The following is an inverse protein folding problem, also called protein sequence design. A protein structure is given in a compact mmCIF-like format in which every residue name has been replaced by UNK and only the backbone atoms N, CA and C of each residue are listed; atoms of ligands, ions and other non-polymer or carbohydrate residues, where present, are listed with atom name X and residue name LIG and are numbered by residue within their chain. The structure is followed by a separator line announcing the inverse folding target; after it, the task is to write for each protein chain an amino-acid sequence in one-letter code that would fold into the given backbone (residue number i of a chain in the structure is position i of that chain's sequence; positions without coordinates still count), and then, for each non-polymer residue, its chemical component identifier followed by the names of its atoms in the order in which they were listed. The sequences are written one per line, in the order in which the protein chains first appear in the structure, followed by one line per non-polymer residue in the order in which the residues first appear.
data_IF_248159895241
#
_entry.id   IF_248159895241
#
_cell.length_a   1.000
_cell.length_b   1.000
_cell.length_c   1.000
_cell.angle_alpha   90.00
_cell.angle_beta   90.00
_cell.angle_gamma   90.00
#
_symmetry.space_group_name_H-M   'P 1'
#
loop_
_entity.id
_entity.type
_entity.pdbx_description
1 polymer ?
#
# COMPACT_ATOMS: atom_id res chain seq x y z
N UNK A 1 17.41 -15.03 3.91
CA UNK A 1 17.27 -13.37 3.86
C UNK A 1 18.14 -13.48 2.65
N UNK A 2 19.70 -13.17 3.05
CA UNK A 2 20.53 -12.77 2.19
C UNK A 2 20.33 -13.31 0.50
N UNK A 3 19.85 -14.59 0.28
CA UNK A 3 20.36 -15.19 -1.40
C UNK A 3 18.87 -14.40 -2.39
N UNK A 4 17.98 -13.85 -1.42
CA UNK A 4 16.77 -13.29 -2.59
C UNK A 4 17.35 -11.76 -2.94
N UNK A 5 17.79 -10.91 -1.69
CA UNK A 5 17.65 -9.74 -1.79
C UNK A 5 19.07 -9.70 -2.91
N UNK A 6 20.03 -10.60 -3.10
CA UNK A 6 21.31 -10.69 -4.21
C UNK A 6 20.66 -10.97 -5.69
N UNK A 7 19.51 -11.83 -5.71
CA UNK A 7 18.37 -12.29 -7.11
C UNK A 7 18.19 -10.54 -7.74
N UNK A 8 17.59 -10.04 -6.89
CA UNK A 8 16.96 -8.83 -7.41
C UNK A 8 18.23 -7.80 -7.73
N UNK A 9 19.34 -7.90 -6.93
CA UNK A 9 20.20 -6.59 -7.37
C UNK A 9 21.20 -7.09 -8.24
N UNK A 10 21.44 -8.48 -8.55
CA UNK A 10 21.85 -9.45 -10.24
C UNK A 10 20.67 -8.75 -11.51
N UNK A 11 19.65 -8.65 -10.84
CA UNK A 11 18.33 -8.39 -12.10
C UNK A 11 18.73 -7.08 -12.42
N UNK A 12 19.17 -5.84 -11.80
CA UNK A 12 19.00 -4.66 -11.78
C UNK A 12 20.84 -4.40 -12.03
N UNK A 13 21.68 -5.08 -12.17
CA UNK A 13 22.97 -5.32 -12.66
C UNK A 13 23.73 -4.55 -11.21
N UNK A 14 23.37 -4.70 -9.83
CA UNK A 14 23.24 -4.04 -8.48
C UNK A 14 22.61 -2.38 -8.33
N UNK A 15 22.50 -1.87 -9.37
CA UNK A 15 22.10 -0.13 -9.97
C UNK A 15 20.48 0.24 -9.02
N UNK A 16 20.70 0.76 -8.50
CA UNK A 16 19.53 1.73 -7.50
C UNK A 16 18.44 1.73 -8.47
N UNK A 17 17.02 1.87 -8.31
CA UNK A 17 16.28 2.01 -9.27
C UNK A 17 15.69 3.78 -8.94
N UNK A 18 16.30 4.38 -10.24
CA UNK A 18 15.76 6.04 -10.41
C UNK A 18 14.57 6.13 -9.86
N UNK A 19 13.42 5.75 -10.07
CA UNK A 19 12.33 6.00 -9.39
C UNK A 19 12.11 6.34 -7.65
N UNK A 20 13.05 4.87 -7.54
CA UNK A 20 13.21 5.40 -5.88
C UNK A 20 14.12 6.14 -5.05
N UNK A 21 14.34 7.17 -5.66
CA UNK A 21 15.24 8.15 -5.14
C UNK A 21 14.47 9.25 -4.89
N UNK A 22 14.18 9.99 -3.55
CA UNK A 22 13.85 11.03 -3.12
C UNK A 22 14.73 12.19 -3.93
N UNK A 23 13.88 13.63 -3.98
CA UNK A 23 14.62 14.56 -4.66
C UNK A 23 16.28 14.90 -3.66
N UNK A 24 16.02 14.81 -2.47
CA UNK A 24 17.25 15.32 -2.05
C UNK A 24 18.28 14.25 -1.86
N UNK A 25 18.09 13.29 -2.03
CA UNK A 25 19.01 12.05 -2.76
C UNK A 25 19.80 11.98 -3.24
N UNK A 26 18.90 12.46 -4.37
CA UNK A 26 18.91 12.89 -6.07
C UNK A 26 20.04 14.07 -5.74
N UNK A 27 19.62 14.81 -5.49
CA UNK A 27 20.30 16.32 -5.06
C UNK A 27 21.56 16.21 -4.43
N UNK A 28 21.97 15.70 -3.68
CA UNK A 28 22.97 15.22 -2.81
C UNK A 28 24.17 14.36 -4.03
N UNK A 29 23.17 13.20 -4.82
CA UNK A 29 24.22 12.76 -5.75
C UNK A 29 24.73 13.54 -6.68
N UNK A 30 23.78 14.41 -7.23
CA UNK A 30 24.32 15.56 -8.24
C UNK A 30 25.89 16.47 -7.62
N UNK A 31 25.35 17.12 -6.34
CA UNK A 31 26.74 17.51 -5.94
C UNK A 31 27.72 16.82 -5.99
N UNK A 32 27.86 15.48 -5.39
CA UNK A 32 28.91 14.77 -5.86
C UNK A 32 29.69 14.63 -6.49
N UNK A 33 29.28 14.74 -7.72
CA UNK A 33 29.19 14.52 -8.71
C UNK A 33 29.90 15.83 -9.80
N UNK A 34 30.00 16.94 -8.68
CA UNK A 34 30.30 18.02 -8.84
C UNK A 34 29.34 19.07 -10.22
N UNK A 35 27.60 18.33 -10.16
CA UNK A 35 26.93 18.88 -10.68
C UNK A 35 26.14 20.05 -9.97
N UNK A 36 25.24 21.28 -10.97
CA UNK A 36 24.49 21.81 -10.42
C UNK A 36 23.21 21.02 -9.60
N UNK A 37 22.43 22.13 -8.29
CA UNK A 37 21.84 21.22 -8.07
C UNK A 37 20.57 20.91 -8.56
N UNK A 38 20.26 22.35 -9.14
CA UNK A 38 19.29 22.26 -10.12
C UNK A 38 19.03 20.77 -11.28
N UNK A 39 20.24 20.48 -11.58
CA UNK A 39 20.02 18.97 -12.35
C UNK A 39 18.82 17.87 -11.69
N UNK A 40 18.73 17.90 -10.29
CA UNK A 40 18.03 17.05 -9.63
C UNK A 40 16.51 17.35 -10.39
N UNK A 41 16.24 18.74 -10.08
CA UNK A 41 15.12 18.73 -10.97
C UNK A 41 14.61 18.94 -11.86
N UNK A 42 15.46 19.24 -12.71
CA UNK A 42 15.27 18.81 -14.33
C UNK A 42 15.16 17.30 -14.86
N UNK A 43 15.93 16.11 -13.83
CA UNK A 43 15.98 14.96 -13.80
C UNK A 43 14.49 14.66 -13.49
N UNK A 44 13.92 15.05 -12.53
CA UNK A 44 12.41 14.81 -11.26
C UNK A 44 11.56 15.30 -12.63
N UNK A 45 11.51 16.24 -13.15
CA UNK A 45 10.90 16.89 -14.39
C UNK A 45 10.51 15.59 -15.30
N UNK A 46 11.48 14.87 -16.11
CA UNK A 46 11.80 14.40 -16.68
C UNK A 46 11.23 13.07 -16.39
N UNK A 47 11.50 12.48 -15.29
CA UNK A 47 11.15 11.22 -14.18
C UNK A 47 9.40 11.39 -14.11
N UNK A 48 9.21 12.38 -13.92
CA UNK A 48 7.61 12.34 -12.74
C UNK A 48 6.26 13.07 -13.48
N UNK A 49 6.79 14.19 -14.22
CA UNK A 49 6.65 14.51 -15.28
C UNK A 49 5.84 14.54 -16.74
N UNK A 50 6.96 14.44 -17.53
CA UNK A 50 6.95 14.10 -18.60
C UNK A 50 7.21 12.24 -18.72
N UNK A 51 7.34 11.59 -17.44
CA UNK A 51 7.02 10.34 -17.35
C UNK A 51 7.78 9.38 -18.78
N UNK A 52 9.57 9.67 -18.94
CA UNK A 52 9.67 8.99 -20.06
C UNK A 52 10.23 7.64 -18.85
N UNK A 53 10.28 6.56 -19.88
CA UNK A 53 11.04 5.48 -19.36
C UNK A 53 12.30 4.78 -19.53
N UNK A 54 13.40 5.69 -20.39
CA UNK A 54 14.68 5.50 -20.63
C UNK A 54 14.79 7.00 -20.61
N UNK A 55 16.86 7.06 -20.07
CA UNK A 55 17.84 8.23 -20.06
C UNK A 55 17.60 8.49 -21.41
N UNK A 56 17.54 8.24 -22.63
CA UNK A 56 17.99 8.48 -23.80
C UNK A 56 16.63 9.59 -24.34
N UNK A 57 15.24 9.67 -23.24
CA UNK A 57 14.59 10.40 -23.87
C UNK A 57 14.58 11.70 -23.44
N UNK A 58 15.61 12.05 -22.41
CA UNK A 58 15.95 13.32 -22.12
C UNK A 58 16.99 14.33 -22.53
N UNK A 59 16.27 15.01 -23.74
CA UNK A 59 16.97 15.40 -24.89
C UNK A 59 17.54 16.52 -24.30
N UNK A 60 17.11 17.30 -22.83
CA UNK A 60 17.54 18.45 -22.55
C UNK A 60 18.59 18.57 -21.69
N UNK A 61 19.48 17.44 -21.69
CA UNK A 61 20.60 16.70 -20.85
C UNK A 61 21.69 16.71 -21.19
N UNK A 62 23.15 16.66 -20.71
CA UNK A 62 24.17 16.54 -21.44
C UNK A 62 24.45 14.88 -21.91
N UNK A 63 24.86 14.53 -22.78
CA UNK A 63 25.29 13.47 -23.05
C UNK A 63 26.27 12.53 -21.94
N UNK A 64 27.31 13.29 -21.26
CA UNK A 64 28.21 12.60 -20.46
C UNK A 64 26.84 12.33 -19.24
N UNK A 65 26.47 13.32 -18.82
CA UNK A 65 25.24 12.99 -17.76
C UNK A 65 24.48 11.84 -17.79
N UNK A 66 23.39 11.55 -19.12
CA UNK A 66 23.40 10.42 -19.64
C UNK A 66 23.83 9.36 -19.39
N UNK A 67 24.95 9.06 -20.05
CA UNK A 67 26.28 8.32 -19.65
C UNK A 67 26.53 7.55 -18.30
N UNK A 68 26.08 8.84 -17.36
CA UNK A 68 26.76 8.64 -16.09
C UNK A 68 25.37 7.90 -15.18
N UNK A 69 24.73 8.45 -15.84
CA UNK A 69 22.88 8.02 -14.92
C UNK A 69 22.55 6.57 -15.61
N UNK A 70 23.09 6.18 -16.80
CA UNK A 70 22.85 4.97 -17.11
C UNK A 70 24.24 3.52 -16.46
N UNK A 71 25.31 4.20 -15.71
CA UNK A 71 26.47 3.63 -15.24
C UNK A 71 25.88 3.34 -13.55
N UNK A 72 25.00 4.12 -13.24
CA UNK A 72 24.60 4.14 -12.02
C UNK A 72 23.28 4.32 -11.53
N UNK A 73 22.42 3.86 -12.11
CA UNK A 73 21.07 3.79 -12.01
C UNK A 73 20.05 2.78 -13.54
N UNK A 74 19.22 2.60 -13.00
CA UNK A 74 18.46 1.75 -14.06
C UNK A 74 17.13 2.53 -13.86
N UNK A 75 16.17 1.53 -14.70
CA UNK A 75 14.86 1.83 -14.73
C UNK A 75 13.98 1.04 -13.82
N UNK A 76 12.51 0.72 -13.14
CA UNK A 76 12.32 -0.35 -12.91
C UNK A 76 11.78 -1.24 -13.98
N UNK A 77 11.80 -2.70 -14.17
CA UNK A 77 11.09 -3.76 -14.84
C UNK A 77 9.67 -3.63 -14.36
N UNK A 78 8.83 -3.97 -14.74
CA UNK A 78 7.24 -3.88 -14.42
C UNK A 78 6.60 -4.31 -15.70
N UNK A 79 6.67 -5.42 -15.94
CA UNK A 79 5.86 -6.16 -17.06
C UNK A 79 3.68 -6.54 -16.74
N UNK A 80 3.21 -5.52 -17.36
CA UNK A 80 1.67 -5.93 -17.30
C UNK A 80 1.68 -7.57 -17.86
N UNK A 81 1.19 -8.17 -17.16
CA UNK A 81 0.77 -9.69 -17.69
C UNK A 81 -0.92 -9.83 -17.94
N UNK A 82 -1.38 -9.23 -16.97
CA UNK A 82 -2.93 -9.34 -17.05
C UNK A 82 -3.47 -7.81 -16.57
N UNK A 83 -4.83 -7.65 -17.18
CA UNK A 83 -5.15 -6.38 -16.78
C UNK A 83 -6.81 -6.37 -16.85
N UNK A 84 -7.50 -6.32 -15.70
CA UNK A 84 -8.80 -6.70 -16.06
C UNK A 84 -9.78 -5.60 -15.39
N UNK A 85 -10.67 -5.17 -15.71
CA UNK A 85 -11.57 -4.07 -15.61
C UNK A 85 -13.06 -4.84 -14.90
N UNK A 86 -13.60 -4.31 -13.94
CA UNK A 86 -14.47 -4.28 -13.38
C UNK A 86 -15.72 -3.62 -13.91
N UNK A 87 -17.64 -4.24 -13.89
CA UNK A 87 -18.24 -3.57 -14.30
C UNK A 87 -18.33 -1.62 -13.44
N UNK A 88 -18.01 -1.65 -12.03
CA UNK A 88 -17.71 -0.94 -12.00
C UNK A 88 -16.30 0.63 -12.34
N UNK A 89 -15.70 -0.13 -13.02
CA UNK A 89 -14.64 0.65 -13.62
C UNK A 89 -13.41 0.40 -13.14
N UNK A 90 -13.32 -0.27 -11.72
CA UNK A 90 -11.92 -0.52 -11.06
C UNK A 90 -11.47 -1.47 -11.84
N UNK A 91 -9.81 -1.09 -12.01
CA UNK A 91 -8.93 -1.76 -13.02
C UNK A 91 -7.99 -2.46 -12.19
N UNK A 92 -7.72 -4.03 -11.95
CA UNK A 92 -6.70 -4.68 -11.98
C UNK A 92 -5.67 -4.66 -12.68
N UNK A 93 -4.59 -4.93 -12.08
CA UNK A 93 -3.01 -4.90 -12.78
C UNK A 93 -2.29 -5.99 -11.83
N UNK A 94 -1.68 -6.63 -12.95
CA UNK A 94 -0.66 -8.33 -12.48
C UNK A 94 0.07 -7.95 -12.94
N UNK A 95 1.80 -7.67 -12.46
CA UNK A 95 2.54 -7.26 -12.54
C UNK A 95 3.86 -7.94 -12.74
N UNK A 96 4.28 -8.53 -13.81
CA UNK A 96 5.61 -9.35 -13.28
C UNK A 96 7.19 -8.26 -13.10
N UNK A 97 7.81 -8.30 -11.78
CA UNK A 97 9.09 -8.25 -11.28
C UNK A 97 9.81 -8.17 -11.92
N UNK A 98 11.03 -7.48 -12.28
CA UNK A 98 12.57 -8.22 -13.20
C UNK A 98 13.14 -9.48 -12.19
N UNK A 99 12.78 -9.67 -10.97
CA UNK A 99 12.94 -11.26 -10.97
C UNK A 99 12.05 -12.51 -11.28
N UNK A 100 10.65 -12.26 -12.14
CA UNK A 100 9.77 -12.91 -12.36
C UNK A 100 8.83 -12.77 -11.46
N UNK A 101 8.88 -12.22 -9.91
CA UNK A 101 7.43 -12.18 -9.45
C UNK A 101 6.40 -11.07 -9.53
N UNK A 102 5.56 -11.76 -9.26
CA UNK A 102 4.56 -11.10 -9.45
C UNK A 102 3.88 -10.22 -8.60
N UNK A 103 3.08 -9.45 -8.79
CA UNK A 103 2.53 -8.36 -7.76
C UNK A 103 1.20 -7.66 -8.40
N UNK A 104 0.18 -7.79 -7.16
CA UNK A 104 -1.34 -6.57 -8.29
C UNK A 104 -1.19 -5.47 -7.43
N UNK A 105 -1.86 -4.77 -8.44
CA UNK A 105 -2.05 -3.20 -8.14
C UNK A 105 -3.73 -3.21 -8.68
N UNK A 106 -4.18 -1.96 -7.94
CA UNK A 106 -5.84 -1.65 -8.03
C UNK A 106 -5.58 -0.29 -8.37
N UNK A 107 -6.81 0.42 -9.93
CA UNK A 107 -7.03 1.58 -9.79
C UNK A 107 -8.62 1.43 -9.37
N UNK A 108 -8.87 2.44 -8.58
CA UNK A 108 -10.58 2.48 -8.13
C UNK A 108 -11.17 4.06 -8.65
N UNK A 109 -12.08 3.82 -9.38
CA UNK A 109 -12.95 5.40 -9.77
C UNK A 109 -13.63 5.57 -8.56
N UNK A 110 -13.68 6.97 -7.87
CA UNK A 110 -13.93 7.31 -6.75
C UNK A 110 -14.78 8.22 -7.02
N UNK A 111 -16.03 8.80 -6.02
CA UNK A 111 -16.29 10.25 -6.53
C UNK A 111 -14.96 11.40 -6.25
N UNK A 112 -14.65 11.27 -5.75
CA UNK A 112 -13.05 12.25 -5.48
C UNK A 112 -11.58 11.98 -6.21
N UNK A 113 -11.89 11.47 -7.27
CA UNK A 113 -10.86 11.19 -8.12
C UNK A 113 -10.53 9.78 -8.34
N UNK A 114 -9.52 9.45 -9.00
CA UNK A 114 -9.09 8.19 -8.51
C UNK A 114 -7.99 7.44 -8.01
N UNK A 115 -8.31 6.83 -7.23
CA UNK A 115 -7.46 6.03 -6.40
C UNK A 115 -6.68 5.15 -6.23
N UNK A 116 -5.56 5.18 -6.16
CA UNK A 116 -4.85 3.66 -6.56
C UNK A 116 -4.22 2.90 -4.71
N UNK A 117 -4.37 1.65 -5.30
CA UNK A 117 -4.10 0.62 -4.14
C UNK A 117 -2.69 -0.04 -4.88
N UNK A 118 -1.61 0.03 -3.82
CA UNK A 118 -0.08 -0.36 -4.14
C UNK A 118 0.21 -1.23 -3.33
N UNK A 119 1.08 -2.43 -3.92
CA UNK A 119 1.13 -3.67 -2.92
C UNK A 119 3.09 -2.85 -2.59
N UNK A 120 3.51 -3.42 -1.11
CA UNK A 120 4.64 -2.99 -0.69
C UNK A 120 5.86 -4.01 -1.03
N UNK A 121 5.06 -5.76 -0.98
CA UNK A 121 5.90 -7.06 -0.89
C UNK A 121 5.20 -8.06 -1.60
N UNK A 122 6.05 -9.12 -2.11
CA UNK A 122 5.74 -9.88 -2.72
C UNK A 122 5.63 -11.17 -1.25
N UNK A 123 4.08 -11.57 -1.39
CA UNK A 123 3.70 -11.91 -0.27
C UNK A 123 4.09 -11.33 0.77
N UNK A 124 3.15 -12.24 1.84
CA UNK A 124 3.02 -11.44 3.47
C UNK A 124 3.38 -12.24 4.31
N UNK A 125 3.98 -11.85 5.94
CA UNK A 125 4.39 -12.78 6.75
C UNK A 125 3.44 -12.54 7.88
N UNK A 126 2.55 -11.69 7.93
CA UNK A 126 1.79 -11.03 8.95
C UNK A 126 0.52 -12.00 9.64
N UNK A 127 0.01 -13.30 8.46
CA UNK A 127 -0.34 -14.39 8.82
C UNK A 127 -2.26 -13.49 9.13
N UNK A 128 -2.49 -13.02 8.90
CA UNK A 128 -3.89 -12.62 8.85
C UNK A 128 -4.84 -13.62 8.08
N UNK A 129 -5.39 -15.02 8.95
CA UNK A 129 -6.70 -15.48 8.53
C UNK A 129 -7.83 -15.32 7.54
N UNK A 130 -7.99 -14.52 7.35
CA UNK A 130 -9.19 -14.00 6.49
C UNK A 130 -8.51 -13.34 4.55
N UNK A 131 -7.17 -13.27 5.05
CA UNK A 131 -6.45 -12.38 3.74
C UNK A 131 -5.96 -13.45 3.07
N UNK A 132 -6.05 -13.23 1.62
CA UNK A 132 -5.38 -13.81 0.58
C UNK A 132 -3.85 -13.64 0.46
N UNK A 133 -3.46 -12.11 1.02
CA UNK A 133 -2.04 -12.00 0.59
C UNK A 133 -1.11 -12.99 1.51
N UNK A 134 -1.40 -13.25 2.62
CA UNK A 134 -1.10 -13.92 4.08
C UNK A 134 -0.84 -15.15 3.58
N UNK A 135 -1.38 -16.05 1.84
CA UNK A 135 -1.55 -17.57 1.32
C UNK A 135 -0.21 -17.60 0.74
N UNK A 136 0.46 -16.80 0.39
CA UNK A 136 1.45 -16.77 0.05
C UNK A 136 2.77 -16.30 0.71
N UNK A 137 3.70 -16.80 2.13
CA UNK A 137 4.41 -16.60 2.62
C UNK A 137 5.79 -14.98 2.30
N UNK A 138 5.83 -14.17 2.64
CA UNK A 138 6.94 -13.21 1.90
C UNK A 138 8.03 -13.55 1.41
N UNK A 139 8.08 -13.10 0.19
CA UNK A 139 9.23 -13.78 -0.59
C UNK A 139 10.61 -12.33 -0.62
N UNK A 140 10.08 -11.36 -0.45
CA UNK A 140 10.89 -10.13 -0.19
C UNK A 140 9.73 -8.75 -0.58
N UNK A 141 10.73 -7.65 0.23
CA UNK A 141 10.28 -6.57 -0.17
C UNK A 141 10.20 -5.69 -1.39
N UNK A 142 9.60 -5.02 -1.90
CA UNK A 142 9.37 -4.41 -3.05
C UNK A 142 10.79 -2.87 -2.45
N UNK A 143 11.46 -2.58 -3.44
CA UNK A 143 12.30 -1.36 -3.10
C UNK A 143 11.31 -0.42 -3.62
N UNK A 144 11.73 0.74 -3.46
CA UNK A 144 10.92 2.02 -3.31
C UNK A 144 10.44 2.33 -5.00
N UNK A 145 11.66 2.61 -5.76
CA UNK A 145 11.27 2.31 -7.12
C UNK A 145 10.36 1.36 -7.81
N UNK A 146 9.85 0.44 -7.43
CA UNK A 146 9.15 -0.52 -7.92
C UNK A 146 7.35 -0.41 -7.09
N UNK A 147 7.65 0.20 -5.70
CA UNK A 147 6.36 0.73 -5.28
C UNK A 147 5.91 1.99 -6.34
N UNK A 148 6.90 3.10 -6.69
CA UNK A 148 7.13 3.79 -7.37
C UNK A 148 6.71 3.49 -8.70
N UNK A 149 7.21 2.74 -9.16
CA UNK A 149 6.60 2.16 -10.64
C UNK A 149 5.09 1.52 -10.89
N UNK A 150 4.42 1.17 -9.94
CA UNK A 150 3.30 0.99 -10.12
C UNK A 150 2.05 2.10 -10.31
N UNK A 151 2.37 2.88 -9.64
CA UNK A 151 1.77 4.58 -10.14
C UNK A 151 2.19 5.56 -11.35
N UNK A 152 3.56 5.49 -11.88
CA UNK A 152 3.95 5.50 -12.99
C UNK A 152 3.54 4.99 -13.77
N UNK A 153 3.54 2.98 -13.99
CA UNK A 153 2.97 2.44 -15.45
C UNK A 153 0.86 2.96 -15.07
N UNK A 154 0.39 3.28 -14.08
CA UNK A 154 -1.19 3.15 -14.45
C UNK A 154 -1.23 4.88 -14.66
N UNK A 155 -0.59 5.79 -14.33
CA UNK A 155 -0.42 7.14 -14.51
C UNK A 155 -0.40 7.14 -16.29
N UNK A 156 0.61 6.34 -16.81
CA UNK A 156 1.12 6.23 -18.05
C UNK A 156 -0.02 5.51 -19.20
N UNK A 157 -0.62 4.94 -18.89
CA UNK A 157 -2.04 4.35 -19.11
C UNK A 157 -2.96 5.23 -18.98
N UNK A 158 -3.28 5.90 -18.18
CA UNK A 158 -4.24 7.39 -18.18
C UNK A 158 -4.39 8.38 -19.00
N UNK A 159 -2.98 8.69 -19.31
CA UNK A 159 -2.34 9.35 -19.98
C UNK A 159 -2.69 9.15 -22.07
N UNK A 160 -3.02 8.05 -21.33
CA UNK A 160 -2.92 7.18 -23.40
C UNK A 160 -4.96 7.05 -23.29
N UNK A 161 -4.92 6.47 -22.71
CA UNK A 161 -6.75 6.08 -22.76
C UNK A 161 -7.47 7.28 -22.16
N UNK A 162 -7.30 8.20 -21.38
CA UNK A 162 -7.89 8.90 -20.61
C UNK A 162 -7.58 10.39 -20.71
N UNK A 163 -7.32 11.33 -21.69
CA UNK A 163 -5.76 12.33 -21.56
C UNK A 163 -6.64 13.12 -20.34
N UNK A 164 -5.78 13.60 -19.39
CA UNK A 164 -5.94 14.54 -18.29
C UNK A 164 -6.53 14.08 -16.99
N UNK A 165 -7.24 12.56 -17.22
CA UNK A 165 -6.86 11.69 -15.84
C UNK A 165 -5.82 11.72 -15.30
N UNK A 166 -5.64 11.90 -13.90
CA UNK A 166 -4.66 11.41 -13.06
C UNK A 166 -4.89 10.55 -11.63
N UNK A 167 -4.05 10.23 -11.37
CA UNK A 167 -4.35 9.01 -9.89
C UNK A 167 -4.31 10.63 -8.79
N UNK A 168 -4.90 10.68 -8.54
CA UNK A 168 -5.00 11.93 -7.00
C UNK A 168 -4.78 11.24 -5.57
N UNK A 169 -5.43 9.91 -5.22
CA UNK A 169 -5.18 9.18 -4.07
C UNK A 169 -4.32 8.01 -4.10
N UNK A 170 -3.63 7.60 -3.10
CA UNK A 170 -2.93 6.49 -2.62
C UNK A 170 -3.42 5.91 -1.40
N UNK A 171 -3.47 4.49 -1.29
CA UNK A 171 -3.82 3.43 -0.51
C UNK A 171 -2.58 2.22 -0.74
N UNK A 172 -1.84 2.22 0.19
CA UNK A 172 -0.80 1.49 1.06
C UNK A 172 -1.53 0.12 1.53
N UNK A 173 -2.37 -0.45 0.84
CA UNK A 173 -3.06 -1.50 1.32
C UNK A 173 -3.57 -2.46 0.45
N UNK A 174 -2.64 -2.61 -0.25
CA UNK A 174 -2.23 -3.64 -1.33
C UNK A 174 -1.27 -5.19 -0.63
N UNK A 175 -0.70 -6.03 -0.88
CA UNK A 175 -0.07 -7.11 -0.59
C UNK A 175 1.16 -6.65 -0.34
N UNK A 176 1.20 -7.06 1.55
CA UNK A 176 2.25 -6.92 2.61
C UNK A 176 2.05 -6.05 3.68
N UNK A 177 3.10 -5.96 4.87
CA UNK A 177 2.41 -4.94 5.11
C UNK A 177 3.62 -4.06 5.24
N UNK A 178 3.15 -2.56 4.90
CA UNK A 178 3.78 -1.63 4.81
C UNK A 178 5.11 -1.05 5.76
N UNK A 179 4.72 -1.25 6.88
CA UNK A 179 5.64 -0.43 8.32
C UNK A 179 6.42 -2.39 8.69
N UNK A 180 6.72 -3.52 7.72
CA UNK A 180 7.43 -4.52 7.56
C UNK A 180 8.43 -4.14 6.41
N UNK A 181 8.32 -3.36 5.45
CA UNK A 181 9.00 -2.68 4.55
C UNK A 181 9.54 -0.94 4.75
N UNK A 182 9.41 -0.74 6.10
CA UNK A 182 9.38 0.91 6.38
C UNK A 182 9.82 1.63 5.95
N UNK A 183 11.70 1.45 5.55
CA UNK A 183 12.20 2.72 4.87
C UNK A 183 11.68 3.04 3.34
N UNK A 184 11.89 1.98 2.65
CA UNK A 184 11.51 1.92 0.99
C UNK A 184 9.88 2.00 1.34
N UNK A 185 9.36 2.42 1.88
CA UNK A 185 7.77 3.08 1.91
C UNK A 185 8.04 4.44 2.17
N UNK A 186 8.53 4.69 3.48
CA UNK A 186 9.09 6.08 3.42
C UNK A 186 9.62 7.11 2.25
N UNK A 187 10.61 6.28 1.84
CA UNK A 187 11.06 6.54 0.14
C UNK A 187 10.03 6.95 -0.85
N UNK A 188 9.11 5.84 -0.87
CA UNK A 188 8.03 5.92 -1.53
C UNK A 188 6.95 7.25 -1.75
N UNK A 189 6.59 7.52 -0.15
CA UNK A 189 6.25 8.18 0.52
C UNK A 189 6.94 9.89 -0.07
N UNK A 190 7.97 9.86 0.37
CA UNK A 190 8.79 11.79 -0.13
C UNK A 190 8.17 11.63 -1.51
N UNK A 191 8.95 10.58 -2.66
CA UNK A 191 9.16 10.72 -3.80
C UNK A 191 7.37 11.35 -4.44
N UNK A 192 5.96 10.22 -3.81
CA UNK A 192 5.13 10.64 -4.70
C UNK A 192 4.11 11.61 -3.90
N UNK A 193 5.10 12.46 -2.63
CA UNK A 193 3.87 13.48 -2.15
C UNK A 193 4.49 14.71 -2.53
N UNK A 194 6.05 14.64 -3.27
CA UNK A 194 6.80 16.14 -3.79
C UNK A 194 6.42 16.67 -4.76
N UNK A 195 5.84 18.05 -4.45
CA UNK A 195 5.25 19.03 -5.28
C UNK A 195 5.93 18.78 -6.67
N UNK A 196 7.11 18.87 -7.31
CA UNK A 196 8.44 18.60 -7.76
C UNK A 196 8.03 17.91 -9.01
N UNK A 197 7.66 16.39 -7.95
CA UNK A 197 7.23 15.24 -8.88
C UNK A 197 5.95 14.65 -9.18
N UNK A 198 5.23 13.65 -8.19
CA UNK A 198 4.14 13.15 -8.69
C UNK A 198 3.05 14.53 -7.99
N UNK A 199 3.06 15.09 -6.64
CA UNK A 199 2.37 15.96 -6.38
C UNK A 199 1.07 15.60 -5.56
N UNK A 200 1.11 14.60 -5.38
CA UNK A 200 0.19 13.59 -4.98
C UNK A 200 -0.46 14.15 -3.37
N UNK A 201 -1.23 15.25 -2.84
CA UNK A 201 -1.16 15.94 -1.33
C UNK A 201 -1.09 14.38 -0.64
N UNK A 202 -0.23 15.05 0.34
CA UNK A 202 0.08 14.06 1.61
C UNK A 202 -1.25 13.31 2.27
N UNK A 203 -2.45 14.44 2.61
CA UNK A 203 -3.67 14.02 2.77
C UNK A 203 -4.76 12.63 1.93
N UNK A 204 -4.05 12.85 0.55
CA UNK A 204 -4.37 12.02 -0.39
C UNK A 204 -3.86 10.20 -0.12
N UNK A 205 -3.02 10.61 0.61
CA UNK A 205 -2.12 9.38 0.74
C UNK A 205 -3.06 8.63 2.19
N UNK A 206 -2.88 7.18 2.21
CA UNK A 206 -2.99 6.65 3.76
C UNK A 206 -2.15 5.31 3.55
N UNK A 207 -1.21 5.25 4.74
CA UNK A 207 -0.77 4.07 4.88
C UNK A 207 -1.29 3.13 5.95
N UNK A 208 -1.72 1.82 5.92
CA UNK A 208 -2.14 0.93 6.63
C UNK A 208 -1.27 -0.07 7.06
N UNK A 209 -1.28 -0.32 8.15
CA UNK A 209 -0.69 -1.67 9.31
C UNK A 209 -1.19 -1.97 9.85
N UNK A 210 -0.81 -3.23 10.05
CA UNK A 210 -1.69 -4.23 11.03
C UNK A 210 -1.24 -4.17 12.36
N UNK A 211 -0.04 -2.75 12.81
CA UNK A 211 -0.40 -2.48 14.24
C UNK A 211 1.59 -3.25 14.63
N UNK A 212 2.07 -2.95 13.46
CA UNK A 212 4.04 -2.90 14.34
C UNK A 212 4.21 -1.67 14.98
N UNK A 213 4.07 -1.60 16.32
CA UNK A 213 3.72 -0.51 17.55
C UNK A 213 5.11 0.39 17.50
N UNK A 214 6.22 -0.50 17.35
CA UNK A 214 7.53 0.48 16.98
C UNK A 214 7.65 1.30 15.67
N UNK A 215 7.15 0.64 14.73
CA UNK A 215 7.38 1.37 13.42
C UNK A 215 5.89 2.22 13.20
N UNK A 216 4.68 2.08 14.27
CA UNK A 216 3.92 3.57 14.54
C UNK A 216 4.87 4.58 14.90
N UNK A 217 5.01 3.87 16.10
CA UNK A 217 6.03 5.28 16.84
C UNK A 217 7.07 6.03 16.07
N UNK A 218 7.88 5.17 14.95
CA UNK A 218 8.30 6.40 14.00
C UNK A 218 8.30 6.68 13.35
N UNK A 219 7.37 6.30 12.60
CA UNK A 219 5.89 7.20 11.31
C UNK A 219 5.97 8.20 12.23
N UNK A 220 5.75 8.67 13.74
CA UNK A 220 4.93 10.05 14.19
C UNK A 220 6.40 10.72 14.12
N UNK A 221 7.32 10.55 13.70
CA UNK A 221 8.36 11.31 13.98
C UNK A 221 9.31 11.42 12.30
N UNK A 222 8.49 11.21 11.52
CA UNK A 222 8.69 11.53 9.83
C UNK A 222 8.25 12.77 9.74
N UNK A 223 7.26 13.64 10.09
CA UNK A 223 6.88 14.45 10.07
C UNK A 223 5.96 14.63 8.48
N UNK A 224 5.53 13.66 8.24
CA UNK A 224 4.86 13.51 7.24
C UNK A 224 3.54 13.16 7.31
N UNK A 225 2.77 14.58 6.65
CA UNK A 225 1.14 14.96 6.94
C UNK A 225 0.33 13.34 5.81
N UNK A 226 1.29 12.24 6.27
CA UNK A 226 0.22 11.31 5.71
C UNK A 226 -0.97 10.66 6.60
N UNK A 227 -2.22 10.19 5.97
CA UNK A 227 -2.86 9.79 6.56
C UNK A 227 -2.80 8.23 7.66
N UNK A 228 -2.32 7.63 8.37
CA UNK A 228 -2.28 6.73 9.09
C UNK A 228 -3.77 5.79 8.99
N UNK A 229 -3.84 4.43 8.66
CA UNK A 229 -4.84 3.41 9.06
C UNK A 229 -4.19 2.16 9.81
N UNK A 230 -5.32 1.63 11.15
CA UNK A 230 -4.66 0.56 11.52
C UNK A 230 -5.64 -0.85 11.16
N UNK A 231 -5.34 -1.57 10.85
CA UNK A 231 -6.14 -2.96 10.80
C UNK A 231 -6.17 -3.52 12.35
N UNK A 232 -7.46 -3.01 12.77
CA UNK A 232 -7.68 -3.71 14.18
C UNK A 232 -8.46 -4.43 13.61
N UNK A 233 -9.75 -4.99 13.25
CA UNK A 233 -10.19 -5.67 13.06
C UNK A 233 -10.90 -6.39 14.66
N UNK A 234 -10.31 -6.21 15.57
CA UNK A 234 -11.28 -6.82 16.66
C UNK A 234 -10.90 -5.83 17.90
N UNK A 235 -11.90 -5.98 18.91
CA UNK A 235 -11.65 -5.14 19.50
C UNK A 235 -11.04 -5.46 21.20
N UNK A 236 -10.78 -7.47 20.75
CA UNK A 236 -10.49 -8.02 22.45
C UNK A 236 -9.14 -8.48 21.71
N UNK A 237 -8.07 -9.40 22.54
CA UNK A 237 -7.21 -10.09 22.32
C UNK A 237 -7.28 -10.96 21.48
N UNK A 238 -8.30 -11.62 22.28
CA UNK A 238 -9.03 -13.11 22.18
C UNK A 238 -9.37 -13.78 20.71
N UNK A 239 -10.20 -12.66 20.36
CA UNK A 239 -10.62 -12.68 18.58
C UNK A 239 -9.50 -12.13 17.93
N UNK A 240 -8.69 -11.02 18.65
CA UNK A 240 -7.60 -10.30 17.66
C UNK A 240 -6.45 -11.25 17.28
N UNK A 241 -6.08 -12.33 17.93
CA UNK A 241 -4.92 -13.14 18.22
C UNK A 241 -5.50 -14.31 17.41
N UNK A 242 -6.78 -14.54 17.12
CA UNK A 242 -7.31 -15.52 16.30
C UNK A 242 -7.08 -15.34 14.41
N UNK A 243 -7.58 -14.05 14.51
CA UNK A 243 -7.79 -13.78 13.05
C UNK A 243 -6.77 -13.20 12.45
N UNK A 244 -5.79 -12.25 13.76
CA UNK A 244 -3.92 -11.51 13.05
C UNK A 244 -3.43 -12.13 14.13
N UNK A 245 -2.35 -12.96 13.37
CA UNK A 245 -1.07 -13.19 14.54
C UNK A 245 -0.23 -12.46 15.32
N UNK A 246 -0.35 -11.43 14.19
CA UNK A 246 0.80 -10.17 14.93
C UNK A 246 0.14 -9.78 16.55
N UNK A 247 -1.26 -9.82 17.04
CA UNK A 247 -1.35 -9.53 17.65
C UNK A 247 -0.88 -10.08 19.31
N UNK A 248 0.03 -10.85 18.81
CA UNK A 248 0.41 -12.44 20.09
C UNK A 248 1.83 -11.29 20.38
N UNK A 249 2.74 -10.81 18.88
CA UNK A 249 3.36 -10.32 19.33
C UNK A 249 3.30 -8.78 19.88
N UNK A 250 2.54 -7.87 19.24
CA UNK A 250 2.00 -6.71 19.94
C UNK A 250 0.22 -6.81 20.13
N UNK A 251 0.14 -7.17 21.54
CA UNK A 251 -1.31 -7.18 21.95
C UNK A 251 -2.47 -5.75 21.78
N UNK A 252 -3.28 -5.53 21.79
CA UNK A 252 -3.84 -4.48 21.36
C UNK A 252 -3.90 -3.46 22.11
N UNK A 253 -3.10 -2.98 23.65
CA UNK A 253 -3.08 -2.29 24.68
C UNK A 253 -1.62 -1.73 23.79
N UNK A 254 -0.78 -2.38 23.34
CA UNK A 254 0.51 -2.03 23.10
C UNK A 254 0.48 -1.26 21.59
N UNK A 255 -0.62 -1.89 20.95
CA UNK A 255 -0.82 -0.89 19.75
C UNK A 255 -1.13 0.40 19.93
N UNK A 256 -2.29 0.59 20.67
CA UNK A 256 -3.22 1.29 21.30
C UNK A 256 -2.22 2.58 21.70
N UNK A 257 -1.39 2.24 22.70
CA UNK A 257 -0.62 2.88 23.06
C UNK A 257 0.06 3.92 22.52
N UNK A 258 1.09 3.17 21.11
CA UNK A 258 1.66 3.67 19.99
C UNK A 258 0.79 4.29 19.25
N UNK A 259 -0.73 4.11 19.02
CA UNK A 259 -1.44 4.95 17.86
C UNK A 259 -2.29 6.12 19.26
N UNK A 260 -1.60 6.69 20.71
CA UNK A 260 -2.28 7.40 21.03
C UNK A 260 -0.74 8.41 21.12
N UNK A 261 0.69 8.01 20.68
CA UNK A 261 1.53 8.60 21.10
C UNK A 261 1.91 8.95 19.84
N UNK A 262 1.37 8.78 18.58
CA UNK A 262 1.04 9.28 17.08
C UNK A 262 -0.02 10.05 17.04
N UNK A 263 -1.10 9.93 17.95
CA UNK A 263 -2.05 11.34 17.88
C UNK A 263 -1.59 12.29 18.35
N UNK A 264 -0.79 11.91 19.87
CA UNK A 264 -0.86 12.89 20.40
C UNK A 264 0.45 13.71 19.74
N UNK A 265 1.69 13.41 18.81
CA UNK A 265 2.55 14.35 18.45
C UNK A 265 2.18 14.56 17.17
N UNK A 266 0.98 14.03 16.57
CA UNK A 266 0.99 14.69 14.74
C UNK A 266 0.00 15.53 15.11
N UNK A 267 -1.53 15.18 16.01
CA UNK A 267 -2.74 15.78 16.17
C UNK A 267 -3.65 15.35 15.09
N UNK A 268 -3.14 14.51 14.44
CA UNK A 268 -4.01 13.72 13.44
C UNK A 268 -4.46 12.80 13.26
N UNK A 269 -5.70 12.53 12.64
CA UNK A 269 -6.86 12.09 12.99
C UNK A 269 -6.32 10.00 12.33
N UNK A 270 -6.59 8.98 13.08
CA UNK A 270 -6.07 7.52 12.85
C UNK A 270 -8.16 7.36 12.39
N UNK A 271 -7.62 5.61 11.39
CA UNK A 271 -8.48 5.22 10.56
C UNK A 271 -8.48 3.82 11.46
N UNK A 272 -9.26 3.21 11.79
CA UNK A 272 -9.63 2.16 12.41
C UNK A 272 -10.29 0.80 11.25
N UNK A 273 -9.02 0.17 10.69
CA UNK A 273 -9.81 -0.29 9.65
C UNK A 273 -10.40 -2.04 10.59
N UNK A 274 -12.39 -1.85 10.09
CA UNK A 274 -12.19 -3.04 10.82
C UNK A 274 -13.57 -4.08 9.84
N UNK A 275 -12.60 -5.62 9.30
CA UNK A 275 -13.25 -6.70 8.62
C UNK A 275 -14.53 -7.05 9.69
N UNK A 276 -15.67 -7.07 8.70
CA UNK A 276 -16.59 -7.36 9.56
C UNK A 276 -17.29 -9.24 9.38
N UNK A 277 -16.46 -10.15 9.99
CA UNK A 277 -16.90 -11.42 10.03
C UNK A 277 -18.01 -11.98 10.43
N UNK A 278 -18.67 -12.93 10.07
CA UNK A 278 -19.96 -13.10 10.65
C UNK A 278 -19.90 -14.16 11.83
N UNK A 279 -20.34 -13.88 12.50
CA UNK A 279 -20.58 -14.64 14.32
C UNK A 279 -18.90 -14.57 14.60
N UNK A 280 -17.69 -14.05 14.35
CA UNK A 280 -16.54 -13.68 14.81
C UNK A 280 -16.04 -12.47 15.68
N UNK A 281 -16.47 -11.16 14.90
CA UNK A 281 -16.33 -9.86 15.61
C UNK A 281 -17.28 -9.28 15.12
N UNK A 282 -18.51 -9.40 15.08
CA UNK A 282 -19.81 -8.41 14.23
C UNK A 282 -21.14 -8.51 15.07
N UNK A 283 -20.73 -9.09 16.33
CA UNK A 283 -21.62 -8.62 17.40
C UNK A 283 -22.18 -7.44 18.10
N UNK A 284 -22.99 -7.32 18.62
CA UNK A 284 -23.18 -5.59 19.56
C UNK A 284 -22.23 -5.59 20.47
N UNK A 285 -21.78 -6.41 21.46
CA UNK A 285 -21.17 -6.59 22.76
C UNK A 285 -19.49 -5.84 21.84
N UNK A 286 -19.13 -6.81 21.04
CA UNK A 286 -17.90 -6.32 20.76
C UNK A 286 -18.21 -4.65 20.03
N UNK A 287 -19.13 -4.04 19.00
CA UNK A 287 -19.66 -2.84 18.73
C UNK A 287 -19.08 -2.32 20.04
N UNK A 288 -20.02 -2.26 21.14
CA UNK A 288 -19.79 -1.77 22.38
C UNK A 288 -18.32 -1.91 23.12
N UNK A 289 -17.61 -2.83 23.16
CA UNK A 289 -15.80 -2.70 23.43
C UNK A 289 -15.11 -2.05 22.30
N UNK A 290 -15.41 -1.64 21.06
CA UNK A 290 -15.08 -1.39 20.10
C UNK A 290 -14.96 0.67 20.23
N UNK A 291 -16.17 0.78 20.57
CA UNK A 291 -16.76 2.23 21.39
C UNK A 291 -16.08 2.26 22.45
N UNK A 292 -15.80 1.26 23.40
CA UNK A 292 -15.13 1.53 24.47
C UNK A 292 -13.72 1.92 24.38
N UNK A 293 -12.81 1.28 23.54
CA UNK A 293 -11.44 1.45 23.35
C UNK A 293 -11.31 2.74 22.74
N UNK A 294 -12.47 3.30 22.10
CA UNK A 294 -12.31 4.48 21.27
C UNK A 294 -12.64 5.53 21.96
N UNK A 295 -13.33 5.67 23.34
CA UNK A 295 -13.95 6.57 23.76
C UNK A 295 -13.07 8.10 24.39
N UNK A 296 -11.73 7.53 24.52
CA UNK A 296 -10.95 8.72 24.15
C UNK A 296 -10.13 9.75 23.57
N UNK A 297 -10.47 8.67 22.52
CA UNK A 297 -9.78 9.81 21.38
C UNK A 297 -10.83 9.99 19.82
N UNK A 298 -12.34 9.82 20.39
CA UNK A 298 -13.53 10.27 19.79
C UNK A 298 -13.71 10.85 18.22
N UNK A 299 -12.87 12.21 18.62
CA UNK A 299 -12.65 13.18 17.74
C UNK A 299 -11.21 12.80 16.63
N UNK A 300 -10.33 12.22 16.83
CA UNK A 300 -9.33 11.54 15.88
C UNK A 300 -9.15 10.40 15.93
N UNK A 301 -10.21 9.21 15.80
CA UNK A 301 -10.61 8.18 15.12
C UNK A 301 -11.82 8.26 14.37
N UNK A 302 -11.66 7.11 13.12
CA UNK A 302 -12.73 7.13 12.15
C UNK A 302 -12.41 5.42 12.26
N UNK A 303 -13.96 4.95 12.18
CA UNK A 303 -14.06 3.16 11.82
C UNK A 303 -14.28 3.21 10.60
N UNK A 304 -13.51 2.49 9.84
CA UNK A 304 -13.97 1.41 8.15
C UNK A 304 -14.61 0.56 8.60
N UNK A 305 -15.88 0.34 8.45
CA UNK A 305 -16.68 -1.19 8.43
C UNK A 305 -16.24 -1.80 7.37
N UNK A 306 -15.82 -2.46 6.98
CA UNK A 306 -15.43 -3.42 5.71
C UNK A 306 -15.99 -4.48 5.86
N UNK A 307 -17.00 -4.84 5.24
CA UNK A 307 -17.41 -5.98 4.71
C UNK A 307 -16.73 -7.28 4.05
N UNK A 308 -16.96 -8.24 4.31
CA UNK A 308 -15.36 -9.49 4.54
C UNK A 308 -16.36 -9.50 2.48
N UNK A 309 -15.02 -9.28 2.27
CA UNK A 309 -14.80 -10.48 0.57
C UNK A 309 -13.98 -11.85 0.42
N UNK A 310 -15.45 -12.70 0.31
CA UNK A 310 -14.79 -14.12 0.51
C UNK A 310 -13.30 -14.37 -0.21
N UNK A 311 -12.39 -14.88 0.42
CA UNK A 311 -11.21 -15.60 -0.20
C UNK A 311 -11.46 -17.37 -0.60
N UNK A 312 -11.32 -17.70 -1.72
CA UNK A 312 -11.36 -18.92 -2.14
C UNK A 312 -10.62 -20.20 -0.99
N UNK A 313 -9.62 -19.94 -0.10
CA UNK A 313 -8.89 -20.75 0.11
C UNK A 313 -8.92 -20.46 1.70
N UNK A 314 -9.80 -19.65 2.62
CA UNK A 314 -10.05 -19.47 3.73
C UNK A 314 -11.78 -19.70 3.82
N UNK A 315 -12.01 -20.60 3.49
CA UNK A 315 -13.55 -20.75 3.92
C UNK A 315 -14.17 -21.11 5.27
N UNK A 316 -13.45 -20.72 5.99
CA UNK A 316 -14.03 -20.88 7.61
C UNK A 316 -14.53 -19.39 7.92
N UNK A 317 -14.62 -18.82 7.05
CA UNK A 317 -15.22 -16.96 7.50
C UNK A 317 -16.23 -16.57 6.09
N UNK A 318 -17.34 -16.43 6.57
CA UNK A 318 -18.33 -15.73 5.54
C UNK A 318 -18.65 -14.14 6.28
N UNK A 319 -19.39 -13.40 5.36
CA UNK A 319 -20.34 -12.43 5.72
C UNK A 319 -21.32 -11.69 6.15
N UNK A 320 -20.51 -11.06 7.28
CA UNK A 320 -21.84 -10.76 8.05
C UNK A 320 -22.93 -10.11 7.30
N UNK A 321 -24.04 -10.51 7.93
CA UNK A 321 -25.31 -10.23 7.46
C UNK A 321 -25.47 -8.76 7.27
N UNK A 322 -26.53 -8.08 6.77
CA UNK A 322 -26.77 -6.52 6.64
C UNK A 322 -27.49 -6.13 7.85
N UNK A 323 -28.19 -6.96 8.89
CA UNK A 323 -28.36 -6.88 9.75
C UNK A 323 -27.61 -6.78 10.64
N UNK A 324 -26.77 -7.07 10.59
CA UNK A 324 -25.55 -7.32 11.97
C UNK A 324 -24.82 -5.90 11.70
N UNK A 325 -24.68 -5.93 10.52
CA UNK A 325 -23.40 -4.70 10.22
C UNK A 325 -24.38 -3.36 10.42
N UNK A 326 -25.72 -3.37 10.10
CA UNK A 326 -26.52 -2.05 10.93
C UNK A 326 -26.55 -2.20 12.54
N UNK A 327 -26.74 -3.33 13.00
CA UNK A 327 -26.63 -3.17 14.93
C UNK A 327 -25.26 -2.65 15.21
N UNK A 328 -24.33 -2.76 14.46
CA UNK A 328 -22.94 -2.96 14.68
C UNK A 328 -22.51 -1.47 14.49
N UNK A 329 -22.97 -0.77 13.55
CA UNK A 329 -22.72 0.90 12.77
C UNK A 329 -23.60 1.26 14.01
N UNK A 330 -25.09 1.13 13.94
CA UNK A 330 -25.61 2.17 15.25
C UNK A 330 -25.38 2.09 16.13
N UNK A 331 -24.67 1.06 17.26
CA UNK A 331 -23.91 1.27 18.33
C UNK A 331 -22.75 2.00 18.34
N UNK A 332 -21.87 2.00 17.57
CA UNK A 332 -20.52 2.72 17.38
C UNK A 332 -21.38 4.29 17.38
N UNK A 333 -22.32 4.34 16.06
CA UNK A 333 -22.96 6.34 16.13
C UNK A 333 -24.13 6.31 17.72
N UNK A 334 -24.00 5.49 18.43
CA UNK A 334 -24.65 5.46 19.34
C UNK A 334 -23.49 6.21 21.00
N UNK A 335 -22.52 5.85 20.59
CA UNK A 335 -21.53 5.78 21.23
C UNK A 335 -20.76 7.58 20.97
N UNK A 336 -20.85 7.88 19.64
CA UNK A 336 -20.59 9.13 19.07
C UNK A 336 -19.33 8.73 18.49
N UNK A 337 -18.84 7.43 18.22
CA UNK A 337 -17.80 7.34 17.07
C UNK A 337 -17.95 7.89 15.41
N UNK A 338 -17.30 8.27 15.22
CA UNK A 338 -17.49 8.19 13.98
C UNK A 338 -16.95 6.81 12.29
N UNK A 339 -17.89 6.72 12.25
CA UNK A 339 -18.03 5.32 11.76
C UNK A 339 -18.80 5.34 10.13
N UNK A 340 -18.11 4.45 9.37
CA UNK A 340 -18.90 4.43 7.74
C UNK A 340 -18.66 2.40 7.12
N UNK A 341 -19.43 2.52 6.53
CA UNK A 341 -19.74 0.96 5.80
C UNK A 341 -18.81 1.43 4.28
N UNK A 342 -17.85 0.62 4.48
CA UNK A 342 -16.51 0.90 3.27
C UNK A 342 -17.78 0.39 2.23
N UNK A 343 -17.45 1.28 1.05
CA UNK A 343 -17.58 1.05 -0.17
C UNK A 343 -17.00 -0.37 -1.40
N UNK A 344 -17.55 -1.29 -1.53
CA UNK A 344 -16.82 -2.24 -2.36
C UNK A 344 -16.31 -1.93 -3.98
N UNK A 345 -15.20 -2.62 -4.53
CA UNK A 345 -14.99 -2.04 -5.41
C UNK A 345 -14.23 -3.16 -6.30
N UNK A 346 -14.67 -3.61 -7.49
CA UNK A 346 -13.87 -4.75 -8.36
C UNK A 346 -14.12 -6.25 -7.93
N UNK A 347 -15.40 -6.49 -6.76
CA UNK A 347 -15.76 -7.17 -6.54
C UNK A 347 -15.57 -8.68 -7.77
N UNK A 348 -16.23 -8.43 -8.70
CA UNK A 348 -16.17 -9.60 -9.56
C UNK A 348 -15.18 -9.48 -10.66
N UNK A 349 -13.98 -8.64 -9.98
CA UNK A 349 -12.84 -9.29 -10.59
C UNK A 349 -11.49 -9.79 -9.51
N UNK A 350 -12.46 -10.20 -8.28
CA UNK A 350 -11.41 -10.11 -6.78
C UNK A 350 -10.41 -9.14 -7.04
N UNK A 351 -10.90 -8.07 -6.99
CA UNK A 351 -9.91 -6.96 -6.80
C UNK A 351 -9.97 -5.77 -5.42
N UNK A 352 -11.15 -6.36 -4.43
CA UNK A 352 -11.49 -5.65 -3.16
C UNK A 352 -10.52 -5.97 -2.69
N UNK A 353 -10.61 -4.98 -1.46
CA UNK A 353 -9.45 -5.13 -0.11
C UNK A 353 -9.45 -7.04 0.70
N UNK A 354 -8.41 -7.33 0.66
CA UNK A 354 -7.67 -8.79 1.22
C UNK A 354 -8.24 -9.87 0.04
N UNK A 355 -8.19 -9.73 -0.99
CA UNK A 355 -8.36 -10.40 -2.29
C UNK A 355 -7.25 -10.70 -3.11
N UNK A 356 -6.08 -9.74 -2.99
CA UNK A 356 -4.95 -9.59 -3.93
C UNK A 356 -4.24 -10.79 -3.29
N UNK A 357 -3.65 -11.41 -4.47
CA UNK A 357 -2.99 -12.68 -4.30
C UNK A 357 -2.17 -12.50 -5.90
N UNK A 358 -1.23 -13.04 -6.20
CA UNK A 358 -0.26 -13.73 -7.20
C UNK A 358 -1.32 -15.04 -7.58
N UNK A 359 -2.24 -14.98 -8.25
CA UNK A 359 -3.30 -15.90 -8.88
C UNK A 359 -2.21 -17.17 -9.86
N UNK A 360 -2.02 -16.24 -10.87
CA UNK A 360 -0.91 -16.78 -11.53
C UNK A 360 0.32 -17.97 -11.21
N UNK A 361 0.86 -17.35 -9.95
CA UNK A 361 1.77 -18.44 -9.35
C UNK A 361 1.54 -20.20 -9.64
N UNK A 362 0.27 -20.22 -8.72
CA UNK A 362 -0.30 -21.35 -9.42
C UNK A 362 -0.44 -21.83 -10.32
N UNK A 363 -1.25 -21.51 -11.49
CA UNK A 363 -1.02 -21.86 -12.87
C UNK A 363 0.79 -22.50 -13.33
N UNK A 364 1.83 -21.04 -13.39
CA UNK A 364 2.64 -21.62 -13.86
C UNK A 364 4.03 -22.45 -13.13
N UNK A 365 3.26 -22.38 -11.42
CA UNK A 365 3.58 -24.06 -10.43
C UNK A 365 3.23 -25.59 -11.18
N UNK A 366 1.69 -25.44 -11.31
CA UNK A 366 1.18 -26.64 -11.63
C UNK A 366 1.78 -26.82 -13.20
N UNK A 367 2.49 -25.91 -13.61
CA UNK A 367 2.54 -25.74 -15.43
C UNK A 367 4.44 -26.24 -15.52
N UNK A 368 4.84 -26.49 -14.83
CA UNK A 368 6.06 -26.22 -14.28
C UNK A 368 6.43 -27.78 -13.86
N UNK A 369 4.89 -28.60 -13.06
CA UNK A 369 5.37 -29.87 -12.22
C UNK A 369 5.01 -30.69 -13.02
N UNK A 370 4.66 -30.40 -14.53
CA UNK A 370 3.98 -31.15 -15.77
C UNK A 370 5.19 -32.12 -16.43
N UNK A 371 6.07 -30.84 -16.42
CA UNK A 371 7.55 -31.43 -17.33
C UNK A 371 8.55 -31.84 -16.60
#
# INVERSE_FOLDING_TARGET
MVRKIGRVVRQYEGKPIIYGMPLEELTAWFEEKGEKKFRAGQLWDWLYRKRVTSFEEMTNLPKSMIEQLQEEFTFPVLNERIKQQSTDGTRKFLFELADGLLIETVLMPQEYGLSICVTTQVGCNIGCTFCASGIIAKQRDLVAGEIVAQVMHVQRTLDEVSPGDRVSHIVVMGIGEPFDNYDNVIKFLKVVNSDKGLGIGARHITVSTSGLAPKIREFADEGLQVNLALSLHAPDNDTRSRIMRINRKYPIEVVMDAINEYIAKTNRRVTFEYIMLDHVNDSVEQAQQLADLLADKKRLSYVNLIPYNKVREHDQYERSGKERVVAFYDVLKKNHINCVVRKEFGHDIEAACGQLRSSQMKRDRAEKTKD
#
